data_IF_002920306727
#
_entry.id   IF_002920306727
#
_cell.length_a   1.000
_cell.length_b   1.000
_cell.length_c   1.000
_cell.angle_alpha   90.00
_cell.angle_beta   90.00
_cell.angle_gamma   90.00
#
_symmetry.space_group_name_H-M   'P 1'
#
loop_
_entity.id
_entity.type
_entity.pdbx_description
1 polymer ?
#
# COMPACT_ATOMS: atom_id res chain seq x y z
N UNK A 1 -9.23 13.18 -13.39
CA UNK A 1 -8.58 13.23 -14.80
C UNK A 1 -6.62 13.88 -14.47
N UNK A 2 -6.39 12.53 -13.43
CA UNK A 2 -5.64 12.56 -13.05
C UNK A 2 -4.58 11.47 -12.65
N UNK A 3 -4.63 10.26 -14.09
CA UNK A 3 -4.12 9.16 -13.80
C UNK A 3 -3.60 8.33 -15.29
N UNK A 4 -2.57 9.07 -15.75
CA UNK A 4 -2.54 9.07 -17.09
C UNK A 4 -0.39 9.23 -17.48
N UNK A 5 -0.03 9.92 -16.71
CA UNK A 5 1.48 10.14 -16.62
C UNK A 5 2.49 9.48 -15.19
N UNK A 6 2.64 8.16 -15.65
CA UNK A 6 3.98 8.17 -14.95
C UNK A 6 4.30 6.63 -15.15
N UNK A 7 4.59 5.68 -16.07
CA UNK A 7 5.21 4.35 -15.90
C UNK A 7 5.32 3.90 -17.14
N UNK A 8 6.51 3.44 -17.63
CA UNK A 8 6.49 2.13 -18.70
C UNK A 8 5.63 0.89 -18.12
N UNK A 9 4.73 0.62 -18.45
CA UNK A 9 3.56 -0.26 -17.80
C UNK A 9 4.23 -1.27 -18.33
N UNK A 10 4.93 -1.98 -16.19
CA UNK A 10 5.23 -2.75 -15.88
C UNK A 10 4.61 -4.02 -15.97
N UNK A 11 4.41 -5.00 -17.33
CA UNK A 11 3.64 -5.53 -17.39
C UNK A 11 4.38 -7.12 -16.47
N UNK A 12 3.34 -7.44 -15.00
CA UNK A 12 3.87 -7.91 -14.27
C UNK A 12 3.50 -9.39 -15.10
N UNK A 13 2.86 -9.89 -15.15
CA UNK A 13 2.57 -11.70 -16.40
C UNK A 13 3.45 -12.19 -16.93
N UNK A 14 4.37 -11.10 -17.81
CA UNK A 14 5.62 -11.40 -18.54
C UNK A 14 6.37 -11.75 -17.99
N UNK A 15 6.60 -10.77 -16.70
CA UNK A 15 7.81 -10.60 -16.32
C UNK A 15 7.94 -11.44 -15.34
N UNK A 16 6.97 -11.98 -14.43
CA UNK A 16 6.61 -13.57 -13.67
C UNK A 16 7.24 -14.59 -14.65
N UNK A 17 6.30 -14.78 -15.99
CA UNK A 17 6.63 -15.80 -16.82
C UNK A 17 8.44 -15.68 -17.27
N UNK A 18 8.95 -14.61 -17.83
CA UNK A 18 10.28 -14.70 -17.58
C UNK A 18 11.22 -15.10 -16.92
N UNK A 19 10.39 -14.57 -14.99
CA UNK A 19 11.41 -15.14 -14.23
C UNK A 19 11.23 -16.34 -14.22
N UNK A 20 10.07 -17.06 -14.41
CA UNK A 20 9.88 -18.38 -14.20
C UNK A 20 11.00 -19.33 -14.85
N UNK A 21 10.63 -18.99 -15.84
CA UNK A 21 11.43 -19.39 -17.35
C UNK A 21 13.58 -19.35 -16.81
N UNK A 22 14.04 -18.21 -16.30
CA UNK A 22 15.32 -18.25 -15.95
C UNK A 22 15.22 -18.71 -14.27
N UNK A 23 14.42 -19.16 -13.56
CA UNK A 23 14.30 -19.25 -12.56
C UNK A 23 14.45 -21.31 -12.35
N UNK A 24 13.91 -21.97 -13.65
CA UNK A 24 14.12 -23.07 -14.33
C UNK A 24 14.94 -23.32 -14.83
N UNK A 25 15.81 -22.55 -15.64
CA UNK A 25 16.88 -22.48 -16.13
C UNK A 25 18.32 -22.77 -15.26
N UNK A 26 18.29 -21.56 -14.06
CA UNK A 26 19.04 -21.70 -12.93
C UNK A 26 19.27 -22.77 -11.79
N UNK A 27 18.16 -23.46 -11.76
CA UNK A 27 17.83 -24.50 -11.00
C UNK A 27 18.47 -25.77 -11.64
N UNK A 28 18.23 -26.13 -12.74
CA UNK A 28 18.41 -26.90 -13.75
C UNK A 28 20.40 -27.05 -13.91
N UNK A 29 20.66 -26.11 -14.22
CA UNK A 29 22.21 -25.66 -14.16
C UNK A 29 23.01 -26.01 -12.74
N UNK A 30 21.89 -25.80 -11.63
CA UNK A 30 22.86 -26.06 -10.28
C UNK A 30 22.63 -27.59 -10.10
N UNK A 31 21.34 -28.14 -10.18
CA UNK A 31 21.39 -29.30 -10.28
C UNK A 31 22.42 -30.48 -11.37
N UNK A 32 22.63 -30.28 -12.69
CA UNK A 32 23.64 -30.74 -13.45
C UNK A 32 25.11 -30.16 -12.34
N UNK A 33 25.61 -28.94 -12.33
CA UNK A 33 26.40 -29.09 -11.85
C UNK A 33 26.79 -29.96 -10.60
N UNK A 34 25.78 -30.22 -9.84
CA UNK A 34 26.18 -30.84 -8.11
C UNK A 34 25.81 -32.68 -8.83
N UNK A 35 25.38 -32.91 -10.12
CA UNK A 35 25.44 -35.11 -10.86
C UNK A 35 23.90 -34.99 -10.29
N UNK A 36 23.18 -33.78 -10.09
CA UNK A 36 21.79 -34.43 -10.19
C UNK A 36 20.82 -34.49 -11.36
N UNK A 37 19.92 -34.84 -11.44
CA UNK A 37 18.99 -35.17 -12.56
C UNK A 37 18.17 -33.93 -12.66
N UNK A 38 18.25 -33.32 -13.82
CA UNK A 38 17.38 -32.02 -13.96
C UNK A 38 15.58 -32.30 -14.06
N UNK A 39 14.95 -31.18 -13.49
CA UNK A 39 13.79 -30.84 -13.62
C UNK A 39 12.93 -31.68 -14.57
N UNK A 40 12.36 -32.34 -14.70
CA UNK A 40 11.31 -33.11 -15.29
C UNK A 40 10.12 -31.99 -15.92
N UNK A 41 9.65 -32.27 -16.69
CA UNK A 41 9.03 -30.93 -17.17
C UNK A 41 7.80 -30.63 -16.38
N UNK A 42 7.47 -31.53 -16.12
CA UNK A 42 5.75 -31.51 -15.52
C UNK A 42 6.37 -30.60 -14.03
N UNK A 43 7.53 -30.84 -13.16
CA UNK A 43 8.17 -30.01 -12.03
C UNK A 43 8.23 -29.00 -12.72
N UNK A 44 8.62 -28.42 -14.05
CA UNK A 44 9.46 -27.03 -14.37
C UNK A 44 8.17 -26.08 -14.52
N UNK A 45 6.59 -27.07 -15.19
CA UNK A 45 5.53 -26.15 -15.53
C UNK A 45 4.68 -25.98 -14.13
N UNK A 46 4.96 -26.99 -13.30
CA UNK A 46 4.26 -26.51 -12.06
C UNK A 46 5.11 -25.35 -11.25
N UNK A 47 6.50 -25.33 -11.58
CA UNK A 47 7.29 -24.00 -10.85
C UNK A 47 6.92 -22.51 -11.08
N UNK A 48 6.76 -22.70 -12.48
CA UNK A 48 6.42 -21.75 -13.51
C UNK A 48 5.29 -21.51 -13.51
N UNK A 49 4.16 -21.59 -13.14
CA UNK A 49 2.80 -21.88 -12.62
C UNK A 49 2.66 -21.45 -11.65
N UNK A 50 3.59 -21.85 -10.34
CA UNK A 50 3.62 -21.40 -9.18
C UNK A 50 3.89 -19.88 -8.94
N UNK A 51 4.88 -19.42 -9.71
CA UNK A 51 5.90 -18.07 -9.98
C UNK A 51 4.44 -17.33 -10.52
N UNK A 52 4.09 -17.35 -11.75
CA UNK A 52 3.14 -16.91 -12.50
C UNK A 52 1.60 -16.94 -11.27
N UNK A 53 1.13 -17.45 -10.31
CA UNK A 53 -0.15 -17.45 -9.61
C UNK A 53 0.41 -16.17 -8.99
N UNK A 54 1.46 -15.78 -8.54
CA UNK A 54 2.02 -14.53 -7.98
C UNK A 54 0.87 -13.27 -8.46
N UNK A 55 0.75 -13.16 -9.87
CA UNK A 55 0.21 -12.06 -10.40
C UNK A 55 -1.47 -12.38 -9.99
N UNK A 56 -1.95 -13.19 -9.66
CA UNK A 56 -3.28 -13.27 -8.69
C UNK A 56 -3.75 -12.33 -8.00
N UNK A 57 -4.49 -11.95 -8.35
CA UNK A 57 -5.21 -10.69 -7.53
C UNK A 57 -5.75 -11.50 -6.30
N UNK A 58 -6.29 -12.36 -6.23
CA UNK A 58 -7.36 -13.47 -5.33
C UNK A 58 -5.85 -14.08 -4.40
N UNK A 59 -4.70 -14.17 -4.60
CA UNK A 59 -3.69 -14.33 -4.24
C UNK A 59 -3.37 -14.19 -2.48
N UNK A 60 -3.78 -14.86 -1.42
CA UNK A 60 -3.86 -14.34 -0.25
C UNK A 60 -2.48 -13.29 0.26
N UNK A 61 -1.61 -14.24 -0.30
CA UNK A 61 0.13 -13.36 0.34
C UNK A 61 0.18 -12.13 0.06
N UNK A 62 0.05 -12.08 -1.67
CA UNK A 62 -0.37 -10.20 -1.76
C UNK A 62 -1.43 -9.60 -1.15
N UNK A 63 -2.48 -9.87 -1.02
CA UNK A 63 -3.65 -9.69 -0.35
C UNK A 63 -2.72 -8.96 1.48
N UNK A 64 -2.06 -10.04 2.07
CA UNK A 64 -1.60 -9.97 3.14
C UNK A 64 -0.59 -8.83 2.86
N UNK A 65 0.42 -8.88 2.00
CA UNK A 65 1.77 -7.58 1.59
C UNK A 65 0.87 -6.55 1.46
N UNK A 66 -0.26 -6.36 0.72
CA UNK A 66 -1.06 -4.78 0.39
C UNK A 66 -1.22 -4.40 1.58
N UNK A 67 -2.21 -5.50 2.47
CA UNK A 67 -2.52 -4.83 3.84
C UNK A 67 -1.33 -4.47 4.80
N UNK A 68 -0.36 -4.97 4.60
CA UNK A 68 0.85 -4.43 5.66
C UNK A 68 1.37 -3.27 5.12
N UNK A 69 1.48 -3.41 3.78
CA UNK A 69 2.23 -2.00 3.56
C UNK A 69 0.95 -0.66 3.78
N UNK A 70 0.05 -0.98 3.23
CA UNK A 70 -1.31 0.05 3.46
C UNK A 70 -1.21 0.76 4.92
N UNK A 71 -1.04 -0.29 6.19
CA UNK A 71 -1.12 -0.48 7.35
C UNK A 71 0.18 1.06 7.88
N UNK A 72 1.38 0.24 7.04
CA UNK A 72 2.53 0.70 7.33
C UNK A 72 2.53 2.62 6.80
N UNK A 73 2.04 2.91 5.88
CA UNK A 73 1.47 3.97 5.44
C UNK A 73 0.86 4.58 6.35
N UNK A 74 -0.35 4.21 7.14
CA UNK A 74 -0.75 4.45 7.59
C UNK A 74 -0.42 5.18 8.66
N UNK A 75 0.18 4.61 9.31
CA UNK A 75 1.24 4.43 10.70
C UNK A 75 1.87 5.50 10.00
N UNK A 76 2.73 5.46 9.16
CA UNK A 76 3.80 6.56 8.92
C UNK A 76 3.31 7.87 9.00
N UNK A 77 1.72 7.92 8.18
CA UNK A 77 1.58 9.33 8.28
C UNK A 77 0.70 9.98 9.94
N UNK A 78 0.30 8.98 10.42
CA UNK A 78 0.22 9.19 11.77
C UNK A 78 1.15 9.60 12.78
N UNK A 79 2.42 9.00 12.12
CA UNK A 79 3.28 9.22 13.29
C UNK A 79 4.51 10.55 12.82
N UNK A 80 3.85 11.26 11.22
CA UNK A 80 4.46 12.14 10.94
C UNK A 80 4.75 13.55 12.11
N UNK A 81 4.46 13.49 13.05
CA UNK A 81 4.67 14.62 13.62
C UNK A 81 4.89 14.17 15.52
N UNK A 82 5.69 13.12 15.20
CA UNK A 82 6.20 12.12 16.10
C UNK A 82 7.92 11.68 15.86
N UNK A 83 8.95 11.84 16.82
CA UNK A 83 9.98 11.84 16.65
C UNK A 83 10.34 9.93 15.94
N UNK A 84 9.79 9.03 16.11
CA UNK A 84 10.22 7.78 15.98
C UNK A 84 9.67 7.31 14.49
N UNK A 85 9.83 6.87 13.78
CA UNK A 85 9.58 5.88 12.60
C UNK A 85 8.57 5.02 12.37
N UNK A 86 7.60 4.42 12.24
CA UNK A 86 6.95 3.55 12.35
C UNK A 86 8.40 2.21 11.98
N UNK A 87 8.16 1.08 12.61
CA UNK A 87 9.16 -0.08 12.37
C UNK A 87 8.18 -0.76 11.28
N UNK A 88 9.06 -1.34 10.54
CA UNK A 88 8.75 -2.27 8.97
C UNK A 88 8.13 -3.38 9.52
N UNK A 89 6.54 -3.89 8.97
CA UNK A 89 6.13 -4.91 9.02
C UNK A 89 7.36 -5.99 8.70
N UNK A 90 7.57 -7.13 9.53
CA UNK A 90 7.40 -8.81 9.32
C UNK A 90 7.48 -9.02 7.73
N UNK A 91 8.51 -9.83 6.84
CA UNK A 91 8.51 -9.90 5.84
C UNK A 91 8.56 -8.82 4.86
N UNK A 92 8.31 -7.38 5.00
CA UNK A 92 8.75 -6.52 3.96
C UNK A 92 10.25 -6.05 3.89
N UNK A 93 11.32 -6.83 4.60
CA UNK A 93 12.71 -6.30 4.82
C UNK A 93 13.14 -6.11 3.78
N UNK A 94 13.25 -7.02 2.50
CA UNK A 94 14.05 -6.86 1.13
C UNK A 94 13.37 -5.74 0.57
N UNK A 95 12.13 -5.11 0.94
CA UNK A 95 12.08 -3.56 0.31
C UNK A 95 11.59 -2.45 1.06
N UNK A 96 12.18 -2.68 2.21
CA UNK A 96 12.15 -1.41 3.27
C UNK A 96 12.40 -0.17 2.87
N UNK A 97 14.04 -0.15 2.15
CA UNK A 97 14.00 1.33 1.33
C UNK A 97 13.26 1.83 0.70
N UNK A 98 12.73 1.39 -0.26
CA UNK A 98 11.49 1.28 -1.16
C UNK A 98 10.36 1.62 -0.75
N UNK A 99 9.99 1.12 0.67
CA UNK A 99 8.90 1.55 1.26
C UNK A 99 9.21 2.69 2.22
N UNK A 100 9.64 3.30 2.47
CA UNK A 100 10.35 4.41 3.58
C UNK A 100 10.01 5.80 2.45
N UNK A 101 10.92 5.08 1.29
CA UNK A 101 11.00 6.47 0.20
C UNK A 101 9.34 6.96 -0.57
N UNK A 102 8.31 5.55 -0.62
CA UNK A 102 6.89 6.20 -0.98
C UNK A 102 6.59 6.49 0.25
N UNK A 103 6.57 6.07 1.71
CA UNK A 103 6.19 6.78 2.49
C UNK A 103 6.13 8.13 2.88
N UNK A 104 7.41 9.16 2.68
CA UNK A 104 8.32 10.17 2.72
C UNK A 104 7.32 10.90 1.36
N UNK A 105 6.84 10.00 0.47
CA UNK A 105 6.01 10.89 -0.86
C UNK A 105 4.37 10.98 -0.75
N UNK A 106 3.86 9.63 0.36
CA UNK A 106 2.66 10.19 0.57
C UNK A 106 2.24 10.90 1.78
N UNK A 107 2.80 11.21 2.58
CA UNK A 107 2.93 12.08 3.71
C UNK A 107 2.71 13.00 3.19
N UNK A 108 3.96 13.56 2.08
CA UNK A 108 3.83 15.13 1.34
C UNK A 108 3.16 15.08 0.45
N UNK A 109 2.53 14.09 -0.03
CA UNK A 109 0.70 14.46 -1.14
C UNK A 109 -0.03 14.55 -0.36
N UNK A 110 -0.26 14.00 0.73
CA UNK A 110 -1.32 14.07 1.96
C UNK A 110 -1.38 15.52 2.28
N UNK A 111 0.00 16.07 3.19
CA UNK A 111 -0.31 16.75 3.47
C UNK A 111 -0.69 18.32 2.80
N UNK A 112 -0.03 17.97 1.09
CA UNK A 112 -0.08 19.00 0.21
C UNK A 112 -1.65 18.98 -0.22
N UNK A 113 -2.27 18.12 -0.27
CA UNK A 113 -3.86 17.85 -0.71
C UNK A 113 -4.36 18.70 0.75
N UNK A 114 -4.18 18.23 2.11
CA UNK A 114 -4.99 19.17 3.23
C UNK A 114 -4.60 20.75 2.63
N UNK A 115 -3.56 21.30 2.92
CA UNK A 115 -3.68 22.60 2.70
C UNK A 115 -4.17 23.34 1.73
N UNK A 116 -4.45 22.83 0.66
CA UNK A 116 -4.58 23.36 -0.30
C UNK A 116 -6.71 22.83 -0.43
N UNK A 117 -6.71 21.99 -0.08
CA UNK A 117 -8.14 21.58 0.06
C UNK A 117 -9.16 21.98 1.26
N UNK A 118 -8.38 22.54 2.23
CA UNK A 118 -9.10 22.51 3.82
C UNK A 118 -9.80 23.37 4.13
N UNK A 119 -9.48 24.56 3.07
CA UNK A 119 -10.29 25.56 3.48
C UNK A 119 -11.92 25.37 2.38
N UNK A 120 -11.98 24.02 2.02
CA UNK A 120 -12.85 24.14 0.94
C UNK A 120 -14.36 23.37 2.38
N UNK A 121 -13.15 22.16 3.01
CA UNK A 121 -13.84 21.41 3.93
C UNK A 121 -14.28 22.29 4.88
N UNK A 122 -13.48 22.93 5.73
CA UNK A 122 -14.05 23.67 6.34
C UNK A 122 -15.10 24.68 6.50
N UNK A 123 -15.18 25.55 5.14
CA UNK A 123 -16.04 25.78 5.23
C UNK A 123 -17.86 25.27 4.77
N UNK A 124 -17.51 23.74 4.57
CA UNK A 124 -18.91 22.72 4.10
C UNK A 124 -18.80 22.46 5.88
N UNK A 125 -17.68 21.73 6.37
CA UNK A 125 -17.89 21.51 8.34
C UNK A 125 -18.85 22.69 8.90
N UNK A 126 -18.19 23.87 8.62
CA UNK A 126 -18.57 24.81 9.39
C UNK A 126 -20.29 25.05 9.30
N UNK A 127 -20.74 25.33 8.13
CA UNK A 127 -22.30 25.55 7.72
C UNK A 127 -22.78 23.79 8.58
N UNK A 128 -22.40 22.81 8.10
CA UNK A 128 -23.03 21.60 8.85
C UNK A 128 -23.25 21.54 10.42
N UNK A 129 -21.50 22.02 11.22
CA UNK A 129 -21.53 21.80 12.71
C UNK A 129 -22.17 23.23 13.02
N UNK A 130 -22.85 24.38 12.66
CA UNK A 130 -23.56 25.97 12.79
C UNK A 130 -24.89 25.80 12.98
N UNK A 131 -25.11 24.24 11.84
CA UNK A 131 -27.11 23.90 11.76
C UNK A 131 -27.30 22.97 12.73
N UNK A 132 -25.89 22.24 13.25
CA UNK A 132 -26.61 21.34 14.73
C UNK A 132 -26.52 22.26 15.99
N UNK A 133 -25.75 23.07 15.67
CA UNK A 133 -26.42 24.01 16.83
C UNK A 133 -27.78 24.97 16.63
N UNK A 134 -27.94 25.37 15.94
CA UNK A 134 -29.45 25.48 15.63
C UNK A 134 -30.49 24.66 16.33
N UNK A 135 -30.12 23.02 16.18
CA UNK A 135 -30.96 21.94 16.42
C UNK A 135 -30.96 21.68 17.85
N UNK A 136 -29.73 21.82 18.58
CA UNK A 136 -29.50 21.70 20.00
C UNK A 136 -29.72 22.89 20.65
N UNK A 137 -29.99 23.90 20.14
CA UNK A 137 -30.37 25.02 21.19
C UNK A 137 -31.86 24.71 21.38
N UNK A 138 -32.56 23.68 21.25
CA UNK A 138 -33.65 23.09 21.60
C UNK A 138 -33.91 21.87 22.49
N UNK A 139 -32.71 21.48 22.97
CA UNK A 139 -32.44 20.25 23.42
C UNK A 139 -30.86 19.92 24.20
N UNK A 140 -30.96 20.71 25.51
CA UNK A 140 -29.62 20.07 26.27
C UNK A 140 -29.52 18.51 26.24
N UNK A 141 -28.23 18.66 26.20
CA UNK A 141 -27.30 17.90 26.86
C UNK A 141 -26.19 17.25 26.20
N UNK A 142 -24.99 17.20 26.68
CA UNK A 142 -23.82 15.79 26.41
C UNK A 142 -23.00 16.11 25.40
N UNK A 143 -21.37 16.63 25.55
CA UNK A 143 -20.45 15.80 25.52
C UNK A 143 -19.94 15.63 23.82
N UNK A 144 -19.69 16.53 23.76
CA UNK A 144 -18.70 16.60 22.03
C UNK A 144 -17.14 16.04 22.56
N UNK A 145 -17.11 14.56 22.36
CA UNK A 145 -15.82 14.17 21.94
C UNK A 145 -14.96 15.16 20.79
N UNK A 146 -14.21 15.94 20.67
CA UNK A 146 -13.36 16.72 19.81
C UNK A 146 -13.59 15.72 18.87
N UNK A 147 -14.38 15.57 17.84
CA UNK A 147 -13.81 14.99 16.49
C UNK A 147 -12.61 15.35 16.22
N UNK A 148 -11.27 14.61 16.05
CA UNK A 148 -10.45 15.00 15.44
C UNK A 148 -10.15 15.10 14.19
N UNK A 149 -10.28 16.78 13.78
CA UNK A 149 -10.12 17.25 12.47
C UNK A 149 -9.32 16.49 11.33
N UNK A 150 -7.98 15.85 12.18
CA UNK A 150 -6.85 15.61 11.83
C UNK A 150 -7.36 14.54 10.71
N UNK A 151 -8.52 13.83 10.71
CA UNK A 151 -9.02 12.40 9.78
C UNK A 151 -10.25 13.02 9.11
N UNK A 152 -10.54 14.27 9.06
CA UNK A 152 -11.46 14.48 7.96
C UNK A 152 -11.13 15.48 6.58
N UNK A 153 -9.84 15.63 6.48
CA UNK A 153 -9.21 16.07 5.74
C UNK A 153 -8.31 14.88 4.59
N UNK A 154 -8.30 13.86 4.96
CA UNK A 154 -8.03 12.57 4.00
C UNK A 154 -8.88 11.87 2.59
N UNK A 155 -10.16 12.56 2.86
CA UNK A 155 -10.72 12.22 1.43
C UNK A 155 -10.94 13.34 0.41
#
# INVERSE_FOLDING_TARGET
>A
MLCSTFSSSFNLKESLATTGEKVCAEVNTCLSQHGFTPLSAERETVLKGQIQAVANSDNTICKLIDSRIQKFLENYLASSHQKSLPAVPGGLGPIQKELEEIAVKYVRLVNYNKMVFSPYYDAVLGKILTKEEYQLAGNTSKGGSLIDCSCIYLL
#
